data_IF_278124361509
#
_entry.id   IF_278124361509
#
_cell.length_a   1.000
_cell.length_b   1.000
_cell.length_c   1.000
_cell.angle_alpha   90.00
_cell.angle_beta   90.00
_cell.angle_gamma   90.00
#
_symmetry.space_group_name_H-M   'P 1'
#
loop_
_entity.id
_entity.type
_entity.pdbx_description
1 polymer ?
#
# COMPACT_ATOMS: atom_id res chain seq x y z
N UNK A 1 -4.58 0.76 -0.26
CA UNK A 1 -5.45 1.67 -1.36
C UNK A 1 -6.90 0.31 -1.03
N UNK A 2 -7.91 1.18 -0.20
CA UNK A 2 -9.29 0.91 0.72
C UNK A 2 -10.21 0.72 -0.33
N UNK A 3 -9.91 1.21 -1.03
CA UNK A 3 -11.41 0.89 -2.56
C UNK A 3 -11.02 -0.70 -3.10
N UNK A 4 -9.59 -1.74 -2.99
CA UNK A 4 -9.52 -2.76 -3.30
C UNK A 4 -9.88 -3.65 -2.23
N UNK A 5 -10.79 -3.24 -1.52
CA UNK A 5 -10.93 -4.44 -0.20
C UNK A 5 -11.17 -6.07 -0.70
N UNK A 6 -12.56 -5.81 -1.50
CA UNK A 6 -12.67 -7.46 -2.01
C UNK A 6 -11.16 -8.18 -2.67
N UNK A 7 -10.00 -7.28 -3.06
CA UNK A 7 -9.11 -8.12 -3.52
C UNK A 7 -8.24 -8.89 -1.75
N UNK A 8 -8.25 -8.03 -0.86
CA UNK A 8 -7.42 -8.52 0.34
C UNK A 8 -8.70 -9.22 0.95
N UNK A 9 -10.09 -9.06 0.70
CA UNK A 9 -11.42 -10.22 1.35
C UNK A 9 -10.94 -11.66 0.67
N UNK A 10 -10.65 -11.46 -0.75
CA UNK A 10 -10.34 -12.88 -1.27
C UNK A 10 -9.00 -13.10 -0.77
N UNK A 11 -7.94 -12.55 -0.47
CA UNK A 11 -6.69 -13.34 -0.29
C UNK A 11 -6.62 -13.83 1.27
N UNK A 12 -7.42 -13.35 2.37
CA UNK A 12 -7.50 -13.88 3.42
C UNK A 12 -8.38 -14.75 3.60
N UNK A 13 -9.33 -15.19 2.52
CA UNK A 13 -10.23 -16.67 2.15
C UNK A 13 -9.59 -17.34 1.71
N UNK A 14 -7.96 -17.04 0.90
CA UNK A 14 -7.37 -18.58 0.42
C UNK A 14 -6.08 -18.40 1.18
N UNK A 15 -6.07 -17.26 2.12
CA UNK A 15 -4.88 -18.03 3.81
C UNK A 15 -5.85 -18.95 4.34
N UNK A 16 -7.10 -18.92 4.51
CA UNK A 16 -7.98 -19.70 5.38
C UNK A 16 -8.71 -18.98 6.43
N UNK A 17 -8.33 -17.58 7.13
CA UNK A 17 -8.71 -16.93 7.74
C UNK A 17 -10.41 -16.77 7.74
N UNK A 18 -10.89 -16.68 6.91
CA UNK A 18 -12.24 -16.82 6.77
C UNK A 18 -12.56 -18.06 5.31
N UNK A 19 -14.16 -18.10 4.87
CA UNK A 19 -14.51 -19.40 4.27
C UNK A 19 -14.96 -18.16 2.86
N UNK A 20 -15.39 -18.61 1.90
CA UNK A 20 -15.96 -18.08 0.47
C UNK A 20 -17.49 -17.40 0.80
N UNK A 21 -18.34 -18.77 1.55
CA UNK A 21 -19.83 -18.62 2.15
C UNK A 21 -19.90 -17.41 3.11
N UNK A 22 -18.54 -17.29 4.20
CA UNK A 22 -18.47 -16.03 5.23
C UNK A 22 -18.70 -15.42 4.18
N UNK A 23 -17.47 -14.90 3.54
CA UNK A 23 -17.15 -13.16 2.53
C UNK A 23 -18.48 -12.88 1.24
N UNK A 24 -18.99 -14.23 0.69
CA UNK A 24 -20.22 -13.80 0.10
C UNK A 24 -21.41 -13.25 0.47
N UNK A 25 -21.88 -14.34 2.05
CA UNK A 25 -23.32 -13.36 2.91
C UNK A 25 -22.91 -12.50 3.11
N UNK A 26 -21.99 -12.06 3.62
CA UNK A 26 -21.49 -10.88 4.27
C UNK A 26 -20.99 -9.75 3.55
N UNK A 27 -21.08 -9.56 2.62
CA UNK A 27 -20.28 -8.70 1.83
C UNK A 27 -21.37 -7.29 1.62
N UNK A 28 -20.64 -6.12 2.11
CA UNK A 28 -21.19 -5.27 2.00
C UNK A 28 -22.78 -5.45 2.30
N UNK A 29 -22.81 -6.07 3.40
CA UNK A 29 -24.30 -6.17 3.70
C UNK A 29 -24.36 -5.03 5.14
N UNK A 30 -25.88 -5.13 5.43
CA UNK A 30 -26.06 -4.13 6.52
C UNK A 30 -25.48 -5.22 8.02
N UNK A 31 -24.84 -5.14 9.08
CA UNK A 31 -24.12 -6.06 9.94
C UNK A 31 -23.02 -7.02 9.66
N UNK A 32 -22.81 -6.62 8.28
CA UNK A 32 -21.96 -7.39 7.80
C UNK A 32 -20.29 -7.30 8.03
N UNK A 33 -19.27 -8.00 8.42
CA UNK A 33 -18.03 -7.75 8.44
C UNK A 33 -17.20 -7.10 7.14
N UNK A 34 -17.40 -7.98 6.06
CA UNK A 34 -16.64 -7.25 5.05
C UNK A 34 -17.15 -5.95 4.27
N UNK A 35 -16.97 -4.80 4.73
CA UNK A 35 -17.41 -3.86 4.32
C UNK A 35 -16.67 -2.94 2.66
N UNK A 36 -17.12 -2.28 2.02
CA UNK A 36 -16.94 -1.57 1.08
C UNK A 36 -15.21 -1.15 0.92
N UNK A 37 -14.94 -0.82 2.59
CA UNK A 37 -13.78 -0.52 2.92
C UNK A 37 -13.01 -1.61 3.46
N UNK A 38 -11.66 -1.99 3.88
CA UNK A 38 -11.54 -2.67 5.09
C UNK A 38 -11.62 -1.98 6.39
N UNK A 39 -11.80 -2.82 7.42
CA UNK A 39 -11.61 -2.42 9.19
C UNK A 39 -11.13 -3.59 9.92
N UNK A 40 -9.91 -2.74 10.43
CA UNK A 40 -9.25 -3.78 11.54
C UNK A 40 -10.19 -4.55 12.50
N UNK A 41 -11.03 -3.85 12.80
CA UNK A 41 -12.24 -3.96 14.09
C UNK A 41 -13.28 -5.31 13.62
N UNK A 42 -13.55 -5.64 12.95
CA UNK A 42 -14.04 -6.43 12.28
C UNK A 42 -13.84 -7.95 11.78
N UNK A 43 -12.54 -7.51 11.21
CA UNK A 43 -11.65 -8.43 10.36
C UNK A 43 -10.09 -8.66 11.18
N UNK A 44 -9.81 -9.66 12.31
CA UNK A 44 -9.02 -10.27 11.87
C UNK A 44 -8.04 -10.80 10.95
N UNK A 45 -6.70 -10.15 10.68
CA UNK A 45 -5.86 -10.49 9.47
C UNK A 45 -5.94 -9.17 8.78
N UNK A 46 -6.43 -8.06 9.48
CA UNK A 46 -6.50 -6.41 8.81
C UNK A 46 -5.98 -5.59 9.15
N UNK A 47 -4.45 -5.38 8.65
CA UNK A 47 -3.89 -4.71 10.04
C UNK A 47 -4.09 -3.05 10.23
N UNK A 48 -4.73 -2.63 8.90
CA UNK A 48 -4.94 -1.19 9.00
C UNK A 48 -6.52 -1.02 8.59
N UNK A 49 -7.02 0.24 9.14
CA UNK A 49 -8.75 0.56 8.29
C UNK A 49 -8.18 1.30 7.45
N UNK A 50 -8.63 1.43 5.61
CA UNK A 50 -8.52 2.13 4.80
C UNK A 50 -9.47 2.57 4.23
N UNK A 51 -9.51 3.48 3.24
CA UNK A 51 -10.54 3.55 2.52
C UNK A 51 -10.61 5.20 2.16
N UNK A 52 -10.14 5.99 3.15
CA UNK A 52 -10.03 7.68 2.98
C UNK A 52 -8.48 7.75 2.41
N UNK A 53 -8.79 8.27 1.14
CA UNK A 53 -7.16 8.37 0.44
C UNK A 53 -6.73 9.30 1.05
N UNK A 54 -5.39 8.60 1.12
CA UNK A 54 -4.06 9.47 1.39
C UNK A 54 -4.06 8.88 2.85
N UNK A 55 -4.71 8.54 3.26
CA UNK A 55 -4.11 8.08 5.15
C UNK A 55 -3.36 6.86 5.30
N UNK A 56 -3.76 5.55 4.15
CA UNK A 56 -2.65 3.93 4.15
C UNK A 56 -1.35 4.52 4.31
N UNK A 57 -0.81 5.74 3.61
CA UNK A 57 1.10 6.08 3.24
C UNK A 57 1.61 6.89 4.85
N UNK A 58 0.86 7.32 5.51
CA UNK A 58 0.44 7.89 6.85
C UNK A 58 0.88 6.27 7.86
N UNK A 59 -0.09 5.92 8.11
CA UNK A 59 -0.25 4.86 8.99
C UNK A 59 1.37 3.60 8.54
N UNK A 60 1.32 3.58 7.14
CA UNK A 60 2.45 2.75 6.89
C UNK A 60 3.73 3.29 7.72
N UNK A 61 4.13 4.33 7.70
CA UNK A 61 5.42 5.04 7.96
C UNK A 61 5.37 4.95 9.24
N UNK A 62 3.99 4.96 10.01
CA UNK A 62 4.04 5.12 11.39
C UNK A 62 4.50 3.51 11.78
N UNK A 63 3.69 2.53 10.94
CA UNK A 63 4.18 0.86 11.48
C UNK A 63 5.54 0.49 11.07
N UNK A 64 6.47 1.47 10.25
CA UNK A 64 7.49 1.08 9.76
C UNK A 64 8.79 1.91 10.66
N UNK A 65 8.53 3.57 10.91
CA UNK A 65 8.94 3.50 12.29
C UNK A 65 8.83 2.97 13.66
N UNK A 66 7.84 2.07 14.31
CA UNK A 66 7.58 1.20 15.38
C UNK A 66 8.30 0.47 15.35
N UNK A 67 8.61 -0.23 13.74
CA UNK A 67 8.90 -1.40 13.87
C UNK A 67 11.00 -1.62 13.87
N UNK A 68 11.41 -0.22 13.17
CA UNK A 68 12.69 -0.19 13.59
C UNK A 68 13.17 0.21 14.73
N UNK A 69 12.12 0.83 15.29
CA UNK A 69 12.43 1.89 16.74
C UNK A 69 12.39 0.48 18.34
N UNK A 70 11.33 -0.60 17.40
CA UNK A 70 11.36 -1.90 18.43
C UNK A 70 12.25 -3.10 18.15
N UNK A 71 13.66 -3.19 17.46
CA UNK A 71 13.95 -3.74 16.30
C UNK A 71 13.32 -4.79 15.51
N UNK A 72 12.23 -4.99 15.23
CA UNK A 72 11.00 -5.79 14.67
C UNK A 72 11.71 -6.09 13.14
N UNK A 73 11.64 -7.60 13.01
CA UNK A 73 11.92 -7.74 11.48
C UNK A 73 10.99 -8.22 10.65
N UNK A 74 10.13 -6.74 10.29
CA UNK A 74 9.22 -7.19 9.69
C UNK A 74 9.17 -5.75 8.34
N UNK A 75 8.87 -5.84 7.43
CA UNK A 75 8.68 -5.19 6.44
C UNK A 75 7.06 -4.30 6.37
N UNK A 76 6.85 -3.22 6.32
CA UNK A 76 5.64 -2.51 5.44
C UNK A 76 5.40 -2.55 4.13
N UNK A 77 4.39 -3.22 3.62
CA UNK A 77 3.76 -3.12 2.20
C UNK A 77 2.85 -2.00 2.56
N UNK A 78 2.69 -0.88 1.43
CA UNK A 78 1.62 0.31 1.24
C UNK A 78 1.28 0.01 -0.28
N UNK A 79 -0.02 -0.60 -0.39
CA UNK A 79 -0.39 -0.29 -1.80
C UNK A 79 -1.36 0.75 -2.14
N UNK A 80 -0.92 1.82 -2.89
CA UNK A 80 -1.58 2.84 -3.46
C UNK A 80 -2.05 2.91 -4.83
N UNK A 81 -2.91 3.76 -5.22
CA UNK A 81 -3.30 4.05 -6.48
C UNK A 81 -2.98 5.56 -6.97
N UNK A 82 -2.47 5.55 -8.13
CA UNK A 82 -2.49 7.04 -9.02
C UNK A 82 -2.73 8.74 -8.70
N UNK A 83 -4.25 8.06 -8.79
CA UNK A 83 -5.42 8.77 -8.16
C UNK A 83 -5.75 8.95 -6.99
N UNK A 84 -4.79 8.29 -5.77
CA UNK A 84 -4.63 8.37 -4.27
C UNK A 84 -3.27 9.46 -3.93
N UNK A 85 -2.29 9.17 -4.75
CA UNK A 85 -1.45 10.39 -4.88
C UNK A 85 -1.62 11.33 -5.13
N UNK A 86 -3.08 12.07 -5.44
CA UNK A 86 -3.12 13.33 -5.88
C UNK A 86 -3.45 14.14 -4.03
N UNK A 87 -3.59 13.68 -3.04
CA UNK A 87 -3.84 13.58 -1.71
C UNK A 87 -2.73 14.21 -1.11
N UNK A 88 -2.36 15.10 -0.24
CA UNK A 88 -0.96 16.01 -0.10
C UNK A 88 -0.92 14.94 1.09
N UNK A 89 -1.72 14.31 2.27
CA UNK A 89 -0.91 13.69 3.18
C UNK A 89 0.18 12.45 2.70
N UNK A 90 -0.48 11.89 1.46
CA UNK A 90 0.45 10.58 0.66
C UNK A 90 2.16 11.20 0.54
N UNK A 91 2.37 12.95 -0.05
CA UNK A 91 3.61 13.40 -0.05
C UNK A 91 4.22 13.61 0.78
N UNK A 92 3.47 14.12 2.19
CA UNK A 92 4.16 14.49 3.89
C UNK A 92 4.61 12.91 4.16
N UNK A 93 4.20 11.80 4.07
CA UNK A 93 4.24 10.53 4.23
C UNK A 93 5.38 10.22 3.32
N UNK A 94 5.50 10.39 2.41
CA UNK A 94 6.38 9.91 1.42
C UNK A 94 7.95 10.80 1.91
N UNK A 95 8.09 11.82 2.12
CA UNK A 95 9.06 12.79 2.62
C UNK A 95 9.77 12.22 3.95
N UNK A 96 8.41 12.23 4.86
CA UNK A 96 8.83 11.77 6.11
C UNK A 96 9.69 10.24 5.90
N UNK A 97 9.05 9.46 5.08
CA UNK A 97 9.62 7.89 5.03
C UNK A 97 11.22 7.78 4.28
N UNK A 98 11.73 9.26 3.54
CA UNK A 98 12.99 9.40 3.08
C UNK A 98 13.71 10.14 3.62
N UNK A 99 13.51 11.11 4.86
CA UNK A 99 14.03 11.74 5.54
C UNK A 99 14.17 11.07 6.66
N UNK A 100 13.96 10.03 7.37
CA UNK A 100 13.92 8.96 8.05
C UNK A 100 14.41 7.83 7.90
N UNK A 101 14.78 7.58 6.33
CA UNK A 101 15.47 6.34 5.48
C UNK A 101 14.85 5.33 6.27
N UNK A 102 13.79 5.19 5.77
CA UNK A 102 12.87 4.06 6.42
C UNK A 102 12.91 2.59 5.59
N UNK A 103 14.09 1.64 5.39
CA UNK A 103 14.52 0.92 4.62
C UNK A 103 13.18 -0.83 4.93
N UNK A 104 12.75 -0.35 5.81
CA UNK A 104 11.61 -1.51 6.08
C UNK A 104 10.41 -1.08 5.51
N UNK A 105 10.45 0.16 4.87
CA UNK A 105 8.71 0.23 3.87
C UNK A 105 8.87 0.09 2.38
N UNK A 106 7.96 -0.63 1.84
CA UNK A 106 7.42 -0.66 0.38
C UNK A 106 6.52 0.00 0.12
N UNK A 107 6.12 1.04 -0.46
CA UNK A 107 5.33 1.27 -2.08
C UNK A 107 5.39 1.07 -2.89
N UNK A 108 4.08 0.44 -3.41
CA UNK A 108 3.38 -0.28 -4.53
C UNK A 108 2.65 0.71 -5.21
N UNK A 109 2.63 1.53 -6.49
CA UNK A 109 1.73 2.36 -6.67
C UNK A 109 1.00 1.56 -8.06
N UNK A 110 -0.29 0.98 -8.50
CA UNK A 110 -0.91 1.12 -9.15
C UNK A 110 -1.00 2.23 -9.92
N UNK A 111 -0.49 2.60 -10.99
CA UNK A 111 -0.06 3.44 -12.14
C UNK A 111 -0.98 3.40 -13.20
N UNK A 112 -2.29 2.64 -13.16
CA UNK A 112 -2.94 2.84 -14.50
C UNK A 112 -3.76 3.65 -15.00
N UNK A 113 -3.34 4.65 -14.98
CA UNK A 113 -3.74 6.19 -15.47
C UNK A 113 -5.20 6.98 -15.33
N UNK A 114 -6.02 5.71 -13.90
CA UNK A 114 -7.31 6.11 -14.06
C UNK A 114 -7.80 6.41 -12.70
N UNK A 115 -8.72 7.32 -12.60
CA UNK A 115 -9.51 7.27 -11.14
C UNK A 115 -11.15 7.28 -11.55
N UNK A 116 -11.89 7.18 -10.69
CA UNK A 116 -12.61 7.33 -10.30
C UNK A 116 -14.25 8.39 -11.21
N UNK A 117 -13.31 9.38 -11.57
CA UNK A 117 -13.73 10.64 -12.50
C UNK A 117 -13.32 10.65 -13.96
N UNK A 118 -12.59 10.29 -14.16
CA UNK A 118 -11.75 9.98 -15.70
C UNK A 118 -9.94 9.90 -15.53
N UNK A 119 -9.46 10.58 -16.48
CA UNK A 119 -7.77 10.31 -16.51
C UNK A 119 -7.01 10.63 -15.63
N UNK A 120 -5.96 10.40 -14.87
CA UNK A 120 -5.67 11.08 -14.00
C UNK A 120 -4.13 12.47 -14.70
N UNK A 121 -4.08 12.48 -16.06
CA UNK A 121 -3.70 13.05 -16.68
C UNK A 121 -4.70 14.89 -17.08
N UNK A 122 -5.82 14.25 -17.10
CA UNK A 122 -6.76 15.26 -17.31
C UNK A 122 -7.60 15.99 -15.98
N UNK A 123 -7.10 15.13 -15.05
CA UNK A 123 -7.85 15.77 -13.44
C UNK A 123 -6.73 16.43 -12.31
N UNK A 124 -5.95 15.34 -12.66
CA UNK A 124 -4.43 16.38 -11.63
C UNK A 124 -3.42 15.51 -12.00
N UNK A 125 -2.72 15.94 -12.84
CA UNK A 125 -1.63 15.14 -13.34
C UNK A 125 -0.62 15.31 -12.24
N UNK A 126 -0.09 13.61 -11.87
CA UNK A 126 1.01 13.53 -10.76
C UNK A 126 2.50 13.34 -11.85
N UNK A 127 2.86 13.12 -13.16
CA UNK A 127 3.75 13.48 -13.38
C UNK A 127 4.67 13.76 -12.91
N UNK A 128 5.97 14.07 -13.28
CA UNK A 128 6.69 12.44 -13.74
C UNK A 128 6.83 12.14 -12.22
N UNK A 129 6.19 11.18 -11.66
CA UNK A 129 6.16 10.22 -10.31
C UNK A 129 7.45 9.53 -9.97
N UNK A 130 8.16 9.26 -10.84
CA UNK A 130 9.15 8.25 -10.79
C UNK A 130 10.43 9.64 -10.22
N UNK A 131 10.53 10.60 -10.65
CA UNK A 131 11.81 11.64 -10.59
C UNK A 131 11.24 12.62 -9.69
N UNK A 132 9.48 12.49 -8.49
CA UNK A 132 9.38 13.10 -7.29
C UNK A 132 9.72 12.09 -6.40
N UNK A 133 9.42 10.71 -6.41
CA UNK A 133 10.07 9.77 -5.83
C UNK A 133 11.22 9.87 -5.32
N UNK A 134 11.94 10.02 -6.11
CA UNK A 134 13.98 9.84 -6.53
C UNK A 134 14.28 10.63 -5.38
N UNK A 135 13.24 12.10 -5.78
CA UNK A 135 14.12 13.38 -5.07
C UNK A 135 13.89 13.05 -4.13
N UNK A 136 12.56 12.45 -3.43
CA UNK A 136 12.77 12.27 -1.78
C UNK A 136 13.15 11.04 -0.92
N UNK A 137 14.36 10.65 -2.17
CA UNK A 137 15.20 9.49 -1.82
C UNK A 137 15.08 8.30 -1.87
N UNK A 138 13.92 8.16 -2.19
CA UNK A 138 13.12 6.73 -2.84
C UNK A 138 13.80 5.86 -3.88
N UNK A 139 14.10 4.69 -3.44
CA UNK A 139 14.62 4.16 -4.65
C UNK A 139 13.39 3.40 -5.65
N UNK A 140 13.28 3.75 -7.07
CA UNK A 140 12.18 3.49 -7.77
C UNK A 140 12.29 2.12 -8.72
N UNK A 141 11.41 1.55 -8.73
CA UNK A 141 10.99 0.49 -9.80
C UNK A 141 10.04 0.64 -10.59
N UNK A 142 9.97 0.57 -12.09
CA UNK A 142 8.96 0.79 -12.62
C UNK A 142 9.06 -0.62 -13.33
N UNK A 143 7.53 -1.57 -13.01
CA UNK A 143 7.41 -2.53 -14.13
C UNK A 143 6.36 -2.75 -14.64
N UNK A 144 6.12 -3.67 -15.62
CA UNK A 144 4.71 -3.70 -16.58
C UNK A 144 3.93 -4.45 -15.53
N UNK A 145 3.01 -4.24 -14.65
CA UNK A 145 2.37 -5.07 -13.47
C UNK A 145 0.83 -5.44 -13.85
N UNK A 146 1.21 -6.19 -15.67
CA UNK A 146 0.30 -7.12 -15.87
C UNK A 146 1.40 -8.37 -15.89
N UNK A 147 2.77 -8.52 -15.93
CA UNK A 147 3.39 -9.38 -16.04
C UNK A 147 4.33 -10.09 -14.89
N UNK A 148 3.81 -11.16 -14.75
CA UNK A 148 3.65 -11.88 -13.30
C UNK A 148 5.16 -12.18 -13.06
N UNK A 149 5.37 -12.49 -14.06
CA UNK A 149 7.14 -12.81 -13.92
C UNK A 149 8.21 -11.37 -13.37
N UNK A 150 7.90 -10.28 -14.13
CA UNK A 150 8.74 -9.25 -13.41
C UNK A 150 8.05 -8.87 -12.37
N UNK A 151 6.89 -8.97 -11.38
CA UNK A 151 6.57 -8.82 -9.88
C UNK A 151 6.84 -9.28 -8.93
N UNK A 152 7.49 -10.87 -9.57
CA UNK A 152 7.81 -11.39 -8.65
C UNK A 152 9.32 -11.94 -8.56
N UNK A 153 9.62 -11.28 -9.64
CA UNK A 153 11.24 -10.79 -9.72
C UNK A 153 11.82 -9.62 -8.95
N UNK A 154 10.62 -8.68 -9.16
CA UNK A 154 11.20 -7.01 -8.49
C UNK A 154 10.98 -7.87 -6.53
N UNK A 155 9.93 -8.05 -6.36
CA UNK A 155 9.35 -8.66 -5.01
C UNK A 155 10.80 -9.19 -4.18
N UNK A 156 10.96 -10.43 -5.04
CA UNK A 156 12.32 -11.28 -4.67
C UNK A 156 13.26 -9.91 -4.22
N UNK A 157 14.10 -9.07 -5.51
CA UNK A 157 15.21 -8.24 -5.13
C UNK A 157 14.87 -7.54 -4.32
N UNK A 158 14.01 -6.97 -3.82
CA UNK A 158 13.81 -6.25 -2.33
C UNK A 158 14.16 -6.30 -1.12
N UNK A 159 15.09 -5.63 -0.45
CA UNK A 159 15.89 -6.16 0.18
C UNK A 159 15.00 -6.55 1.50
N UNK A 160 15.68 -7.14 2.51
CA UNK A 160 15.09 -7.59 3.68
C UNK A 160 15.28 -6.72 4.48
N UNK A 161 14.23 -6.41 5.96
CA UNK A 161 14.24 -5.83 6.83
C UNK A 161 15.18 -5.28 7.40
N UNK A 162 16.67 -5.86 7.55
CA UNK A 162 17.65 -5.43 8.53
C UNK A 162 18.82 -4.88 7.58
N UNK A 163 18.10 -4.67 6.48
CA UNK A 163 19.36 -3.76 5.66
C UNK A 163 19.44 -2.47 6.18
N UNK A 164 19.16 -2.12 7.58
CA UNK A 164 20.04 -0.58 8.00
C UNK A 164 21.15 -0.39 8.01
N UNK A 165 22.05 -1.06 7.69
CA UNK A 165 23.53 -1.23 6.97
C UNK A 165 23.98 -0.64 5.60
N UNK A 166 22.97 0.16 5.04
CA UNK A 166 23.91 0.87 3.93
C UNK A 166 23.80 2.32 4.18
N UNK A 167 24.30 3.02 4.91
CA UNK A 167 24.76 4.37 5.63
C UNK A 167 26.03 4.55 4.72
N UNK A 168 25.88 5.03 3.35
CA UNK A 168 26.97 5.27 3.00
C UNK A 168 26.09 6.68 2.00
#
# INVERSE_FOLDING_TARGET
NGNCAHVLYNVLVDLGLYTKEELWSEYNQIHGRFGMHPNYLYLPGIDASTGSLGQGMALAVGMALAGRNDKKDYRVFCMTGDGELQEGSNWEAIMAAGHYQLGNIVMITDKNQIEATGWTKDIMNIDPLDKKLEAFGWDVISIDGHKLEEILKTLHSLPASDSQNSSK
#
